data_IF_039289462490
#
_entry.id   IF_039289462490
#
_cell.length_a   1.000
_cell.length_b   1.000
_cell.length_c   1.000
_cell.angle_alpha   90.00
_cell.angle_beta   90.00
_cell.angle_gamma   90.00
#
_symmetry.space_group_name_H-M   'P 1'
#
loop_
_entity.id
_entity.type
_entity.pdbx_description
1 polymer ?
#
# COMPACT_ATOMS: atom_id res chain seq x y z
N UNK A 1 -12.09 27.64 -17.19
CA UNK A 1 -11.92 26.30 -16.19
C UNK A 1 -13.59 25.52 -16.03
N UNK A 2 -13.21 24.03 -16.10
CA UNK A 2 -13.82 23.01 -16.38
C UNK A 2 -14.26 23.30 -14.51
N UNK A 3 -15.58 22.74 -14.63
CA UNK A 3 -16.14 22.45 -13.27
C UNK A 3 -16.68 21.24 -13.15
N UNK A 4 -16.28 20.57 -12.25
CA UNK A 4 -16.66 19.10 -12.36
C UNK A 4 -18.32 18.88 -11.36
N UNK A 5 -19.36 18.45 -11.85
CA UNK A 5 -20.58 18.04 -11.06
C UNK A 5 -21.05 17.01 -11.01
N UNK A 6 -21.69 16.72 -10.08
CA UNK A 6 -22.03 15.28 -9.43
C UNK A 6 -22.34 14.63 -10.68
N UNK A 7 -21.90 13.03 -10.66
CA UNK A 7 -22.80 12.32 -11.62
C UNK A 7 -23.02 12.67 -13.12
N UNK A 8 -22.38 13.78 -13.22
CA UNK A 8 -22.21 14.33 -14.94
C UNK A 8 -21.20 13.67 -15.82
N UNK A 9 -20.33 13.18 -15.04
CA UNK A 9 -19.15 12.88 -15.55
C UNK A 9 -17.91 13.41 -15.28
N UNK A 10 -16.89 12.88 -15.45
CA UNK A 10 -15.30 13.27 -15.59
C UNK A 10 -14.81 12.80 -16.72
N UNK A 11 -14.12 13.84 -17.21
CA UNK A 11 -13.06 14.28 -18.73
C UNK A 11 -12.42 13.54 -18.89
N UNK A 12 -11.96 12.58 -19.78
CA UNK A 12 -10.69 11.44 -19.76
C UNK A 12 -9.68 11.51 -19.53
N UNK A 13 -9.35 13.18 -19.55
CA UNK A 13 -7.66 13.64 -19.26
C UNK A 13 -7.54 13.67 -17.54
N UNK A 14 -8.69 14.14 -17.18
CA UNK A 14 -9.33 14.46 -15.68
C UNK A 14 -8.68 13.07 -15.12
N UNK A 15 -9.18 12.27 -15.54
CA UNK A 15 -9.52 10.57 -15.16
C UNK A 15 -8.20 9.92 -15.10
N UNK A 16 -7.80 10.17 -16.74
CA UNK A 16 -5.82 9.62 -17.12
C UNK A 16 -5.31 10.48 -15.89
N UNK A 17 -4.94 11.53 -15.79
CA UNK A 17 -4.44 12.47 -14.59
C UNK A 17 -4.13 12.01 -13.33
N UNK A 18 -5.64 11.68 -12.70
CA UNK A 18 -5.83 11.00 -11.32
C UNK A 18 -5.00 9.51 -11.44
N UNK A 19 -5.45 8.46 -12.29
CA UNK A 19 -4.64 7.66 -12.78
C UNK A 19 -3.27 7.38 -12.21
N UNK A 20 -2.01 8.26 -13.40
CA UNK A 20 -1.16 8.43 -13.45
C UNK A 20 -0.33 8.75 -12.14
N UNK A 21 -1.12 9.76 -11.49
CA UNK A 21 -0.58 10.82 -10.26
C UNK A 21 -1.06 9.58 -8.82
N UNK A 22 -2.01 9.07 -8.96
CA UNK A 22 -2.25 7.59 -8.19
C UNK A 22 -0.91 6.97 -7.71
N UNK A 23 -0.54 6.49 -9.42
CA UNK A 23 0.92 5.96 -9.34
C UNK A 23 1.83 5.99 -8.77
N UNK A 24 2.25 7.23 -9.65
CA UNK A 24 3.53 8.10 -8.94
C UNK A 24 3.54 8.17 -7.11
N UNK A 25 2.24 8.95 -7.05
CA UNK A 25 2.52 8.99 -5.02
C UNK A 25 2.47 7.45 -4.36
N UNK A 26 1.75 6.78 -5.01
CA UNK A 26 1.93 5.49 -3.84
C UNK A 26 2.88 4.96 -3.74
N UNK A 27 3.80 5.07 -5.41
CA UNK A 27 5.15 4.67 -5.37
C UNK A 27 6.31 4.89 -4.82
N UNK A 28 6.06 6.21 -3.86
CA UNK A 28 7.07 6.93 -2.64
C UNK A 28 6.92 5.86 -1.24
N UNK A 29 5.86 4.81 -1.41
CA UNK A 29 5.89 4.51 -0.01
C UNK A 29 6.72 2.86 -0.36
N UNK A 30 6.82 2.42 -1.19
CA UNK A 30 7.47 1.39 -1.94
C UNK A 30 9.29 1.35 -2.72
N UNK A 31 9.25 2.66 -3.09
CA UNK A 31 10.98 2.87 -3.37
C UNK A 31 11.95 2.45 -2.40
N UNK A 32 11.57 2.45 -1.26
CA UNK A 32 12.83 2.17 -0.03
C UNK A 32 12.79 0.24 -0.16
N UNK A 33 12.09 -0.49 -0.29
CA UNK A 33 12.34 -1.90 -0.42
C UNK A 33 13.60 -2.37 -1.62
N UNK A 34 13.22 -1.97 -2.41
CA UNK A 34 14.35 -2.43 -2.72
C UNK A 34 16.52 -2.34 -2.91
N UNK A 35 16.13 -1.33 -2.31
CA UNK A 35 17.29 0.02 -2.03
C UNK A 35 17.72 -0.63 -0.14
N UNK A 36 17.05 -1.00 0.75
CA UNK A 36 17.44 -1.25 2.06
C UNK A 36 18.22 -2.01 1.97
N UNK A 37 19.29 -2.90 1.30
CA UNK A 37 20.56 -3.36 1.45
C UNK A 37 21.70 -2.01 1.01
N UNK A 38 21.53 -1.49 0.01
CA UNK A 38 21.97 -0.22 -0.07
C UNK A 38 21.99 0.83 0.36
N UNK A 39 21.10 0.92 0.99
CA UNK A 39 21.22 2.26 2.76
C UNK A 39 21.65 1.46 3.41
N UNK A 40 21.61 0.42 3.72
CA UNK A 40 22.26 -0.30 5.28
C UNK A 40 23.78 -0.72 4.61
N UNK A 41 24.44 -0.76 3.51
CA UNK A 41 25.52 -0.42 3.59
C UNK A 41 26.54 0.73 3.73
N UNK A 42 25.83 2.26 2.76
CA UNK A 42 26.20 3.38 2.74
C UNK A 42 26.06 4.16 4.10
N UNK A 43 25.02 3.52 5.17
CA UNK A 43 25.10 4.49 6.82
C UNK A 43 25.65 3.88 7.82
N UNK A 44 26.43 2.31 7.31
CA UNK A 44 26.54 1.47 7.94
C UNK A 44 25.95 1.16 8.81
N UNK A 45 24.70 0.47 8.44
CA UNK A 45 23.86 -0.16 9.93
C UNK A 45 23.38 -1.27 9.65
N UNK A 46 22.65 -1.84 10.64
CA UNK A 46 21.90 -3.23 10.69
C UNK A 46 20.81 -3.41 9.79
N UNK A 47 20.50 -4.13 9.09
CA UNK A 47 19.54 -4.69 8.59
C UNK A 47 17.95 -4.42 9.35
N UNK A 48 18.12 -4.64 10.28
CA UNK A 48 17.04 -3.96 11.42
C UNK A 48 16.72 -2.46 11.64
N UNK A 49 17.83 -1.80 11.61
CA UNK A 49 17.46 -0.36 11.56
C UNK A 49 17.06 -0.03 10.48
N UNK A 50 17.67 -0.50 9.19
CA UNK A 50 17.67 -0.81 7.11
C UNK A 50 15.93 -0.46 7.49
N UNK A 51 15.86 -1.78 7.53
CA UNK A 51 13.73 -2.64 7.84
C UNK A 51 13.15 -1.51 8.31
N UNK A 52 13.22 -0.64 9.61
CA UNK A 52 12.41 -0.05 10.19
C UNK A 52 12.48 1.36 9.20
N UNK A 53 13.08 2.00 8.24
CA UNK A 53 12.43 2.81 7.03
C UNK A 53 10.90 2.47 6.34
N UNK A 54 10.99 1.53 6.19
CA UNK A 54 9.52 0.32 5.39
C UNK A 54 8.82 0.31 6.57
N UNK A 55 8.97 0.28 7.55
CA UNK A 55 7.81 0.21 8.71
C UNK A 55 7.52 1.03 9.20
N UNK A 56 8.29 2.57 9.37
CA UNK A 56 8.07 3.63 9.31
C UNK A 56 7.60 4.34 8.27
N UNK A 57 7.28 4.10 7.34
CA UNK A 57 6.83 4.54 6.40
C UNK A 57 5.34 4.18 6.02
N UNK A 58 5.32 2.79 6.51
CA UNK A 58 3.70 2.23 6.44
C UNK A 58 3.07 2.86 7.54
N UNK A 59 3.11 3.01 8.66
CA UNK A 59 2.97 3.84 9.73
C UNK A 59 2.55 5.30 9.62
N UNK A 60 3.36 5.69 9.06
CA UNK A 60 3.32 7.33 8.56
C UNK A 60 1.74 7.17 7.49
N UNK A 61 1.67 6.14 6.39
CA UNK A 61 0.40 5.98 5.63
C UNK A 61 -0.56 5.11 6.29
N UNK A 62 -0.43 4.44 7.20
CA UNK A 62 -1.57 4.21 7.88
C UNK A 62 -2.24 5.56 8.98
N UNK A 63 -1.14 6.42 9.51
CA UNK A 63 -1.63 8.08 10.16
C UNK A 63 -2.09 8.56 9.43
N UNK A 64 -1.76 8.87 7.75
CA UNK A 64 -2.32 9.95 6.68
C UNK A 64 -4.22 9.03 6.48
N UNK A 65 -3.84 7.91 6.39
CA UNK A 65 -5.23 7.09 5.92
C UNK A 65 -5.58 7.80 6.81
N UNK A 66 -5.38 7.36 8.09
CA UNK A 66 -6.64 8.25 9.44
C UNK A 66 -7.06 9.49 9.63
N UNK A 67 -6.19 10.54 9.81
CA UNK A 67 -5.85 11.33 9.79
C UNK A 67 -6.38 12.55 8.52
N UNK A 68 -5.55 12.38 7.25
CA UNK A 68 -5.54 13.66 6.21
C UNK A 68 -7.22 13.11 5.73
N UNK A 69 -7.04 11.52 4.90
CA UNK A 69 -8.53 11.36 4.49
C UNK A 69 -9.48 12.06 4.97
N UNK A 70 -10.14 11.46 6.23
CA UNK A 70 -11.30 12.38 6.20
C UNK A 70 -11.27 14.24 6.50
N UNK A 71 -9.51 14.71 6.57
CA UNK A 71 -10.15 15.99 6.21
C UNK A 71 -10.21 16.53 4.56
N UNK A 72 -10.59 15.36 4.23
CA UNK A 72 -10.58 15.75 2.32
C UNK A 72 -12.40 15.91 2.11
N UNK A 73 -13.07 15.79 3.10
CA UNK A 73 -14.59 15.68 3.44
C UNK A 73 -15.05 17.14 4.07
N UNK A 74 -13.98 18.21 4.31
CA UNK A 74 -13.90 19.39 5.10
C UNK A 74 -13.44 20.23 4.59
N UNK A 75 -12.06 20.27 3.72
CA UNK A 75 -11.04 21.08 3.40
C UNK A 75 -11.05 21.14 1.48
N UNK A 76 -11.17 22.25 1.22
CA UNK A 76 -10.73 21.62 -0.24
C UNK A 76 -9.82 20.70 -0.52
N UNK A 77 -10.33 19.27 -1.35
CA UNK A 77 -9.47 18.43 -1.88
C UNK A 77 -8.12 18.62 -2.54
N UNK A 78 -8.54 19.79 -3.28
CA UNK A 78 -7.25 20.03 -4.27
C UNK A 78 -5.66 20.77 -3.97
N UNK A 79 -6.11 21.46 -2.27
CA UNK A 79 -5.47 21.94 -1.76
C UNK A 79 -4.99 21.32 -1.20
N UNK A 80 -5.78 20.01 -0.02
CA UNK A 80 -5.05 19.10 0.96
C UNK A 80 -3.57 18.23 -0.20
N UNK A 81 -4.16 17.75 -1.39
CA UNK A 81 -3.15 17.01 -2.13
C UNK A 81 -2.08 17.74 -2.47
N UNK A 82 -1.96 19.28 -3.00
CA UNK A 82 -1.30 19.73 -3.27
C UNK A 82 0.16 20.24 -2.27
N UNK A 83 -0.84 20.55 -0.79
CA UNK A 83 0.06 20.34 0.58
C UNK A 83 0.64 19.23 0.71
N UNK A 84 0.05 18.11 0.52
CA UNK A 84 0.56 16.48 0.83
C UNK A 84 1.81 16.15 -0.14
N UNK A 85 1.72 17.00 -1.71
CA UNK A 85 2.68 16.61 -2.42
C UNK A 85 4.15 17.70 -2.58
N UNK A 86 3.81 18.60 -1.85
CA UNK A 86 4.67 19.18 -1.39
C UNK A 86 5.54 19.11 -0.58
N UNK A 87 4.89 18.33 0.79
CA UNK A 87 5.60 17.64 1.76
C UNK A 87 6.31 16.49 1.28
N UNK A 88 5.54 15.42 0.64
CA UNK A 88 6.45 14.39 0.21
C UNK A 88 7.22 14.55 -1.10
N UNK A 89 7.77 16.22 -1.50
CA UNK A 89 9.08 16.11 -2.26
C UNK A 89 9.79 17.11 -1.72
N UNK A 90 9.48 17.39 -0.81
CA UNK A 90 10.56 17.93 0.46
C UNK A 90 11.21 16.97 1.28
N UNK A 91 10.24 15.83 1.49
CA UNK A 91 10.76 14.71 2.13
C UNK A 91 11.96 13.75 1.60
N UNK A 92 11.25 13.38 0.19
CA UNK A 92 11.72 12.89 -0.69
C UNK A 92 13.30 13.36 -1.25
N UNK A 93 13.69 14.79 -0.76
CA UNK A 93 14.84 15.59 -1.04
C UNK A 93 15.75 15.48 0.17
N UNK A 94 14.88 15.36 1.82
CA UNK A 94 15.61 14.89 3.00
C UNK A 94 15.81 13.31 2.48
N UNK A 95 14.91 12.41 2.45
CA UNK A 95 15.83 11.61 1.88
C UNK A 95 16.82 11.28 1.28
N UNK A 96 17.27 12.13 0.00
CA UNK A 96 18.14 12.11 -0.93
C UNK A 96 19.26 12.20 -0.18
N UNK A 97 19.21 13.33 1.00
CA UNK A 97 20.61 14.02 1.92
C UNK A 97 20.77 13.44 2.76
N UNK A 98 19.92 12.63 3.53
CA UNK A 98 20.19 12.12 4.98
C UNK A 98 21.59 11.67 5.08
N UNK A 99 22.70 11.93 6.08
CA UNK A 99 23.66 11.14 6.51
C UNK A 99 23.51 10.48 7.87
N UNK A 100 22.08 10.37 8.30
CA UNK A 100 22.00 9.43 9.67
C UNK A 100 20.42 8.91 9.30
N UNK A 101 20.06 8.00 10.46
CA UNK A 101 18.80 6.85 10.03
C UNK A 101 17.85 7.80 10.59
N UNK A 102 17.88 8.77 11.60
CA UNK A 102 16.58 9.70 12.19
C UNK A 102 16.15 10.28 10.77
N UNK A 103 17.04 11.01 10.08
CA UNK A 103 16.63 12.14 9.35
C UNK A 103 15.52 11.22 7.99
N UNK A 104 16.53 9.76 7.68
CA UNK A 104 15.95 8.65 6.66
C UNK A 104 14.14 8.09 7.80
N UNK A 105 14.40 7.83 8.94
CA UNK A 105 12.77 7.62 9.56
C UNK A 105 11.94 9.22 9.98
N UNK A 106 12.61 9.86 10.19
CA UNK A 106 11.76 11.31 10.27
C UNK A 106 10.83 11.28 9.10
N UNK A 107 11.64 11.61 7.79
CA UNK A 107 11.43 11.89 6.34
C UNK A 107 10.57 11.01 5.64
N UNK A 108 10.64 9.57 6.09
CA UNK A 108 9.74 8.10 5.64
C UNK A 108 8.43 7.93 6.30
N UNK A 109 8.32 8.49 7.47
CA UNK A 109 7.50 8.62 8.48
C UNK A 109 6.37 10.03 7.39
N UNK A 110 7.02 10.89 7.20
CA UNK A 110 5.95 12.07 6.41
C UNK A 110 5.59 11.74 4.93
N UNK A 111 6.75 11.02 4.65
CA UNK A 111 6.47 10.63 2.97
C UNK A 111 5.54 9.16 2.33
N UNK A 112 5.46 8.64 3.40
CA UNK A 112 4.11 7.61 4.25
C UNK A 112 2.86 8.28 4.62
N UNK A 113 3.18 9.43 5.24
CA UNK A 113 1.64 9.89 5.86
C UNK A 113 1.07 10.80 4.52
N UNK A 114 2.05 11.41 3.45
CA UNK A 114 1.44 12.36 2.36
C UNK A 114 0.98 11.26 1.13
N UNK A 115 1.78 10.17 1.05
CA UNK A 115 1.42 9.46 0.37
C UNK A 115 -0.03 8.68 -0.38
N UNK A 116 -1.05 9.33 0.86
CA UNK A 116 -2.14 8.67 0.43
C UNK A 116 -3.06 9.52 -0.45
N UNK A 117 -2.28 10.24 -1.18
CA UNK A 117 -3.23 10.75 -2.16
C UNK A 117 -4.01 10.21 -3.04
N UNK A 118 -3.59 8.88 -3.80
CA UNK A 118 -4.63 8.06 -4.10
C UNK A 118 -5.86 7.69 -3.56
N UNK A 119 -5.95 8.20 -2.14
CA UNK A 119 -7.47 7.65 -1.52
C UNK A 119 -8.36 8.72 -1.55
N UNK A 120 -7.52 10.02 -1.94
CA UNK A 120 -8.89 11.27 -1.99
C UNK A 120 -9.28 10.92 -3.70
N UNK A 121 -8.38 10.58 -4.98
CA UNK A 121 -9.04 10.36 -6.26
C UNK A 121 -9.92 9.08 -6.38
N UNK A 122 -9.82 8.34 -5.76
CA UNK A 122 -11.31 6.90 -5.86
C UNK A 122 -12.10 7.35 -5.76
N UNK A 123 -12.39 8.10 -4.44
CA UNK A 123 -13.83 8.96 -4.08
C UNK A 123 -14.40 9.75 -5.47
N UNK A 124 -13.62 11.01 -5.52
CA UNK A 124 -13.55 11.96 -6.19
C UNK A 124 -14.03 10.95 -8.20
N UNK A 125 -13.19 10.32 -7.97
CA UNK A 125 -13.42 9.55 -9.77
C UNK A 125 -15.66 8.84 -9.85
N UNK A 126 -15.50 8.27 -8.11
CA UNK A 126 -16.81 7.81 -8.14
C UNK A 126 -18.11 9.10 -8.04
N UNK A 127 -17.45 9.71 -7.23
CA UNK A 127 -18.57 11.00 -7.01
C UNK A 127 -19.17 11.76 -8.37
N UNK A 128 -17.95 12.47 -8.93
CA UNK A 128 -18.18 12.75 -10.75
C UNK A 128 -18.41 12.18 -11.79
N UNK A 129 -18.61 10.74 -11.99
CA UNK A 129 -18.76 9.86 -12.56
C UNK A 129 -20.21 9.71 -12.71
N UNK A 130 -20.41 9.76 -14.28
CA UNK A 130 -21.90 9.00 -14.06
C UNK A 130 -22.38 7.51 -13.31
N UNK A 131 -23.71 7.67 -13.41
CA UNK A 131 -23.73 5.96 -12.37
C UNK A 131 -23.26 5.16 -13.21
N UNK A 132 -23.32 4.80 -14.87
CA UNK A 132 -23.02 3.88 -15.35
C UNK A 132 -21.30 3.70 -15.16
N UNK A 133 -21.06 4.80 -15.62
CA UNK A 133 -19.30 4.41 -15.69
C UNK A 133 -18.60 4.61 -14.18
N UNK A 134 -19.28 4.87 -12.88
CA UNK A 134 -18.56 5.40 -11.65
C UNK A 134 -18.21 3.60 -11.30
N UNK A 135 -18.46 2.74 -11.24
CA UNK A 135 -17.29 1.51 -11.02
C UNK A 135 -16.23 1.30 -12.20
N UNK A 136 -16.46 1.50 -13.35
CA UNK A 136 -15.23 1.83 -14.30
C UNK A 136 -14.09 2.56 -14.40
N UNK A 137 -14.64 4.21 -13.67
CA UNK A 137 -13.62 4.74 -13.59
C UNK A 137 -12.75 4.93 -12.00
N UNK A 138 -13.68 4.22 -10.98
CA UNK A 138 -12.79 4.06 -9.79
C UNK A 138 -11.64 3.25 -10.29
N UNK A 139 -12.42 2.07 -10.82
CA UNK A 139 -11.21 1.06 -11.18
C UNK A 139 -10.17 1.57 -12.17
N UNK A 140 -10.35 2.26 -12.85
CA UNK A 140 -8.80 2.95 -13.76
C UNK A 140 -8.47 3.55 -12.79
N UNK A 141 -8.75 4.51 -11.68
CA UNK A 141 -8.20 5.50 -11.11
C UNK A 141 -6.72 4.05 -10.26
N UNK A 142 -7.93 2.82 -9.18
CA UNK A 142 -7.00 1.77 -8.70
C UNK A 142 -5.85 0.95 -9.62
N UNK A 143 -6.69 1.00 -10.85
CA UNK A 143 -5.43 0.09 -11.83
C UNK A 143 -4.06 0.79 -12.02
N UNK A 144 -4.00 2.30 -12.23
CA UNK A 144 -2.67 3.42 -11.88
C UNK A 144 -2.45 3.31 -10.17
N UNK A 145 -2.67 3.03 -9.31
CA UNK A 145 -2.46 2.78 -8.12
C UNK A 145 -1.23 1.24 -8.30
N UNK A 146 -2.24 0.39 -8.44
CA UNK A 146 -1.44 -0.95 -8.71
C UNK A 146 -0.35 -0.69 -9.63
N UNK A 147 -0.61 -0.56 -10.80
CA UNK A 147 0.56 -0.34 -11.53
C UNK A 147 1.94 0.93 -10.74
N UNK A 148 1.43 1.63 -10.42
CA UNK A 148 2.43 2.81 -9.76
C UNK A 148 3.11 1.41 -8.39
N UNK A 149 2.41 0.90 -7.67
CA UNK A 149 3.13 -0.15 -6.34
C UNK A 149 3.99 -0.39 -7.64
N UNK A 150 4.01 -1.50 -8.82
CA UNK A 150 4.84 -3.05 -9.29
C UNK A 150 5.60 -2.17 -9.84
N UNK A 151 5.48 -0.85 -10.60
CA UNK A 151 6.85 -0.12 -11.25
C UNK A 151 7.54 -0.06 -10.00
N UNK A 152 6.83 1.09 -8.98
CA UNK A 152 7.87 1.55 -7.92
C UNK A 152 9.27 0.70 -8.11
N UNK A 153 8.61 -0.80 -7.67
CA UNK A 153 9.89 -1.49 -7.46
C UNK A 153 11.25 -2.15 -8.41
N UNK A 154 10.59 -1.41 -9.50
CA UNK A 154 11.64 -2.48 -10.62
C UNK A 154 12.20 -1.01 -11.23
N UNK A 155 11.95 0.31 -10.54
CA UNK A 155 12.50 1.50 -11.51
C UNK A 155 13.34 1.99 -10.15
N UNK A 156 13.12 1.60 -8.91
CA UNK A 156 13.78 2.26 -7.73
C UNK A 156 15.03 0.70 -7.97
N UNK A 157 14.65 -0.43 -7.93
CA UNK A 157 15.84 -1.55 -7.80
C UNK A 157 17.01 -0.88 -9.20
N UNK A 158 16.52 -0.89 -10.71
CA UNK A 158 17.28 -0.64 -11.46
C UNK A 158 17.84 1.01 -11.55
N UNK A 159 17.10 1.99 -10.94
CA UNK A 159 17.69 3.36 -10.45
C UNK A 159 18.67 3.36 -9.22
N UNK A 160 18.62 2.26 -8.05
CA UNK A 160 19.73 2.13 -7.14
C UNK A 160 20.66 1.49 -7.63
N UNK A 161 20.41 0.26 -8.40
CA UNK A 161 21.88 -0.17 -9.02
C UNK A 161 22.90 0.66 -9.42
N UNK A 162 22.16 1.47 -10.48
CA UNK A 162 23.25 1.83 -11.30
C UNK A 162 23.05 3.56 -11.15
N UNK A 163 22.96 4.06 -10.43
CA UNK A 163 22.83 5.78 -9.94
C UNK A 163 23.15 5.63 -8.60
N UNK A 164 22.49 4.54 -7.54
CA UNK A 164 22.59 4.83 -6.27
C UNK A 164 20.96 5.31 -5.61
N UNK A 165 20.90 4.95 -4.14
CA UNK A 165 19.42 5.04 -3.53
C UNK A 165 19.04 6.25 -3.74
N UNK A 166 20.45 7.44 -3.44
CA UNK A 166 20.23 8.72 -2.90
C UNK A 166 19.79 9.70 -3.83
N UNK A 167 19.75 8.74 -5.42
CA UNK A 167 19.36 9.67 -6.74
C UNK A 167 17.80 9.32 -7.02
N UNK A 168 17.47 8.06 -6.90
CA UNK A 168 16.04 7.22 -6.65
C UNK A 168 15.44 8.75 -6.26
N UNK A 169 15.76 9.26 -4.75
CA UNK A 169 15.17 10.02 -4.24
C UNK A 169 14.89 11.44 -4.03
N UNK A 170 16.12 11.53 -5.28
CA UNK A 170 16.00 12.89 -6.04
C UNK A 170 15.09 12.86 -6.97
N UNK A 171 15.19 11.53 -7.71
CA UNK A 171 14.14 11.25 -8.43
C UNK A 171 12.58 12.19 -7.93
N UNK A 172 12.53 10.71 -7.59
CA UNK A 172 10.97 11.08 -6.78
C UNK A 172 10.41 12.52 -6.43
N UNK A 173 11.47 13.06 -6.06
CA UNK A 173 11.39 14.81 -5.69
C UNK A 173 10.84 15.45 -7.01
N UNK A 174 11.65 15.14 -7.81
CA UNK A 174 11.19 15.66 -9.31
C UNK A 174 9.93 15.36 -9.94
N UNK A 175 9.54 14.18 -9.69
CA UNK A 175 8.65 13.62 -10.22
C UNK A 175 7.51 14.15 -9.62
N UNK A 176 7.11 14.64 -8.30
CA UNK A 176 6.39 14.73 -7.18
C UNK A 176 5.90 16.62 -7.36
N UNK A 177 7.17 17.48 -7.93
CA UNK A 177 7.30 18.93 -8.44
C UNK A 177 6.52 18.81 -9.79
N UNK A 178 6.70 17.69 -10.50
CA UNK A 178 5.82 17.64 -11.73
C UNK A 178 4.39 17.08 -11.88
N UNK A 179 4.25 16.43 -10.91
CA UNK A 179 2.60 15.83 -11.14
C UNK A 179 2.16 17.62 -10.03
N UNK A 180 2.91 17.85 -9.16
CA UNK A 180 2.38 19.34 -8.36
C UNK A 180 1.74 20.61 -9.43
N UNK A 181 2.52 20.39 -10.35
CA UNK A 181 2.16 21.38 -11.74
C UNK A 181 1.04 21.09 -12.30
N UNK A 182 1.00 19.45 -12.97
CA UNK A 182 -0.21 19.11 -13.35
C UNK A 182 -1.25 18.96 -13.19
N UNK A 183 -1.16 18.52 -11.37
CA UNK A 183 -1.92 18.65 -10.66
C UNK A 183 -3.06 20.34 -10.85
N UNK A 184 -2.21 21.44 -10.30
CA UNK A 184 -2.60 22.72 -10.26
C UNK A 184 -3.20 23.21 -11.59
N UNK A 185 -2.57 22.83 -12.76
CA UNK A 185 -3.39 23.15 -13.90
C UNK A 185 -4.81 22.65 -14.48
N UNK A 186 -4.37 20.96 -14.31
CA UNK A 186 -5.81 20.01 -14.79
C UNK A 186 -7.34 19.64 -13.83
N UNK A 187 -6.47 20.01 -12.28
CA UNK A 187 -7.87 19.70 -11.34
C UNK A 187 -8.17 20.98 -10.94
N UNK A 188 -9.73 21.03 -11.25
CA UNK A 188 -10.71 21.85 -10.87
C UNK A 188 -10.85 21.97 -9.48
N UNK A 189 -11.38 23.13 -9.07
CA UNK A 189 -12.16 23.09 -7.26
C UNK A 189 -13.39 22.69 -7.04
N UNK A 190 -13.39 21.64 -6.04
CA UNK A 190 -14.64 20.91 -5.84
C UNK A 190 -15.31 21.39 -4.38
N UNK A 191 -16.36 21.09 -4.40
CA UNK A 191 -17.28 21.88 -3.15
C UNK A 191 -16.89 20.71 -1.79
N UNK A 192 -16.59 21.16 -0.80
CA UNK A 192 -16.81 20.74 0.64
C UNK A 192 -18.05 19.57 0.57
N UNK A 193 -17.79 18.49 1.31
CA UNK A 193 -18.81 17.64 1.50
C UNK A 193 -19.33 17.84 3.11
N UNK A 194 -18.87 18.21 4.05
CA UNK A 194 -19.19 18.41 5.29
C UNK A 194 -19.10 19.31 6.14
N UNK A 195 -19.87 19.55 6.95
CA UNK A 195 -19.87 20.85 7.61
C UNK A 195 -19.88 20.14 9.03
N UNK A 196 -19.08 20.32 9.57
CA UNK A 196 -19.20 19.88 10.86
C UNK A 196 -17.54 20.27 11.27
N UNK A 197 -17.69 19.59 12.90
CA UNK A 197 -15.79 20.23 13.36
C UNK A 197 -15.18 18.52 13.02
N UNK A 198 -13.78 18.46 12.93
CA UNK A 198 -12.93 17.14 12.86
C UNK A 198 -13.19 16.44 13.97
N UNK A 199 -12.89 16.98 15.13
CA UNK A 199 -13.39 16.08 16.26
C UNK A 199 -14.51 15.28 16.12
N UNK A 200 -16.14 16.11 15.95
CA UNK A 200 -16.90 15.05 15.64
C UNK A 200 -17.20 14.13 14.47
N UNK A 201 -16.37 14.29 13.10
CA UNK A 201 -16.07 13.61 12.18
C UNK A 201 -14.80 12.20 12.85
N UNK A 202 -13.96 12.26 13.43
CA UNK A 202 -13.37 11.35 14.26
C UNK A 202 -13.90 10.75 15.30
N UNK A 203 -14.97 11.24 15.70
CA UNK A 203 -15.90 10.11 16.93
C UNK A 203 -16.54 9.51 16.43
N UNK A 204 -16.99 9.90 15.15
CA UNK A 204 -18.00 9.24 14.17
C UNK A 204 -17.15 7.32 13.80
N UNK A 205 -16.02 7.63 13.26
CA UNK A 205 -14.71 7.00 13.11
C UNK A 205 -14.49 5.66 14.14
N UNK A 206 -14.25 6.74 15.28
CA UNK A 206 -14.03 5.62 16.51
C UNK A 206 -14.93 4.87 17.11
N UNK A 207 -16.81 5.16 16.94
CA UNK A 207 -18.29 4.63 16.88
C UNK A 207 -18.34 3.95 16.47
N UNK A 208 -17.96 3.71 14.75
CA UNK A 208 -18.08 2.98 13.78
C UNK A 208 -17.26 1.61 13.86
N UNK A 209 -15.59 1.89 15.16
CA UNK A 209 -14.98 0.79 14.81
C UNK A 209 -15.62 0.23 16.13
N UNK A 210 -16.20 0.63 17.31
CA UNK A 210 -16.81 0.16 18.55
C UNK A 210 -17.59 -0.87 18.08
N UNK A 211 -18.73 0.04 17.83
CA UNK A 211 -20.01 -0.63 16.89
C UNK A 211 -20.18 -1.74 16.51
N UNK A 212 -19.18 -1.93 15.62
CA UNK A 212 -19.22 -3.18 14.19
C UNK A 212 -18.79 -3.96 14.28
N UNK A 213 -18.66 -4.59 14.93
CA UNK A 213 -17.55 -6.50 15.27
C UNK A 213 -17.06 -6.66 13.69
N UNK A 214 -18.30 -6.54 12.82
CA UNK A 214 -17.81 -7.06 11.27
C UNK A 214 -17.23 -6.68 10.74
N UNK A 215 -16.96 -4.99 10.53
CA UNK A 215 -16.06 -4.47 10.58
C UNK A 215 -14.50 -4.42 10.84
N UNK A 216 -14.41 -4.62 12.25
CA UNK A 216 -13.17 -5.28 13.36
C UNK A 216 -12.62 -6.12 12.02
N UNK A 217 -13.73 -7.37 11.98
CA UNK A 217 -13.12 -8.62 11.74
C UNK A 217 -12.59 -8.90 10.56
N UNK A 218 -12.85 -7.98 9.23
CA UNK A 218 -12.65 -7.82 8.01
C UNK A 218 -11.01 -7.19 7.88
N UNK A 219 -11.50 -6.31 8.71
CA UNK A 219 -10.07 -5.39 8.93
C UNK A 219 -8.99 -5.94 9.52
N UNK A 220 -9.21 -6.59 10.22
CA UNK A 220 -7.85 -7.44 11.63
C UNK A 220 -7.63 -8.37 9.97
N UNK A 221 -8.64 -9.69 10.11
CA UNK A 221 -8.33 -10.47 8.91
C UNK A 221 -7.36 -9.77 7.97
N UNK A 222 -7.76 -9.19 6.97
CA UNK A 222 -7.16 -8.59 6.00
C UNK A 222 -5.68 -7.95 6.36
N UNK A 223 -5.45 -7.30 7.65
CA UNK A 223 -4.34 -6.86 8.30
C UNK A 223 -3.10 -7.98 8.57
N UNK A 224 -3.60 -9.20 9.16
CA UNK A 224 -2.64 -9.99 9.17
C UNK A 224 -2.26 -10.63 7.63
N UNK A 225 -3.27 -10.77 6.70
CA UNK A 225 -3.10 -11.01 5.36
C UNK A 225 -1.46 -9.99 4.78
N UNK A 226 -1.69 -8.77 4.68
CA UNK A 226 -1.07 -7.89 4.87
C UNK A 226 0.46 -7.98 5.17
N UNK A 227 -0.01 -8.30 6.48
CA UNK A 227 1.62 -8.69 7.36
C UNK A 227 2.56 -9.41 6.56
N UNK A 228 1.38 -10.62 6.61
CA UNK A 228 2.10 -11.92 5.85
C UNK A 228 3.06 -11.60 4.60
N UNK A 229 2.26 -10.66 3.59
CA UNK A 229 2.76 -10.49 2.56
C UNK A 229 4.02 -9.36 2.25
N UNK A 230 3.73 -8.67 3.43
CA UNK A 230 5.06 -7.63 4.16
C UNK A 230 6.04 -8.26 4.38
N UNK A 231 5.83 -9.21 4.67
CA UNK A 231 7.27 -9.83 5.52
C UNK A 231 8.33 -10.68 4.50
N UNK A 232 8.03 -10.99 3.27
CA UNK A 232 8.45 -10.99 2.39
C UNK A 232 9.37 -9.76 1.34
N UNK A 233 8.69 -8.96 1.76
CA UNK A 233 9.24 -7.67 0.45
C UNK A 233 10.06 -6.74 1.78
N UNK A 234 10.11 -7.12 2.75
CA UNK A 234 10.79 -5.88 3.64
C UNK A 234 12.43 -6.54 4.02
N UNK A 235 12.22 -8.12 3.81
CA UNK A 235 13.11 -9.06 3.98
C UNK A 235 14.39 -9.44 2.81
N UNK A 236 13.73 -9.25 1.57
CA UNK A 236 13.77 -9.80 0.45
C UNK A 236 14.87 -9.29 -0.23
N UNK A 237 15.50 -7.93 0.36
CA UNK A 237 16.56 -7.70 -0.54
C UNK A 237 17.85 -8.13 0.48
N UNK A 238 17.58 -8.38 1.94
CA UNK A 238 18.47 -8.49 2.54
C UNK A 238 19.40 -10.26 2.07
N UNK A 239 17.83 -10.95 1.67
CA UNK A 239 17.78 -12.58 1.34
C UNK A 239 18.63 -12.71 -0.32
N UNK A 240 18.74 -11.84 -0.96
CA UNK A 240 19.13 -12.16 -2.27
C UNK A 240 20.26 -11.49 -2.00
N UNK A 241 20.72 -10.20 -1.47
CA UNK A 241 22.42 -10.01 -1.24
C UNK A 241 22.99 -11.14 -0.71
N UNK A 242 22.80 -12.07 0.14
CA UNK A 242 23.46 -13.22 0.26
C UNK A 242 23.45 -14.46 -0.64
N UNK A 243 24.56 -15.45 -0.33
CA UNK A 243 24.43 -16.61 -1.19
C UNK A 243 23.39 -17.45 -0.63
N UNK A 244 22.60 -17.90 -2.11
CA UNK A 244 23.35 -18.29 -3.52
C UNK A 244 23.33 -17.26 -4.39
N UNK A 245 22.36 -16.03 -3.85
CA UNK A 245 22.31 -15.07 -4.77
C UNK A 245 23.01 -14.13 -5.27
N UNK A 246 23.78 -13.63 -4.28
CA UNK A 246 24.37 -12.63 -4.27
C UNK A 246 24.25 -11.39 -5.22
N UNK A 247 22.80 -11.00 -5.45
CA UNK A 247 22.14 -10.15 -6.53
C UNK A 247 22.31 -8.79 -5.40
N UNK A 248 21.84 -7.81 -7.16
CA UNK A 248 21.68 -6.16 -6.32
C UNK A 248 20.40 -6.05 -6.03
N UNK A 249 19.85 -4.79 -6.02
CA UNK A 249 18.61 -4.21 -5.69
C UNK A 249 17.72 -4.15 -7.35
N UNK A 250 18.51 -4.68 -8.18
CA UNK A 250 18.25 -4.57 -9.51
C UNK A 250 17.15 -5.86 -9.71
N UNK A 251 17.55 -6.85 -9.27
CA UNK A 251 16.89 -8.15 -9.35
C UNK A 251 15.75 -8.52 -7.98
N UNK A 252 15.86 -7.30 -6.70
CA UNK A 252 14.49 -7.49 -6.15
C UNK A 252 13.34 -6.93 -6.56
N UNK A 253 14.03 -6.04 -7.54
CA UNK A 253 12.97 -4.64 -8.58
C UNK A 253 12.34 -5.89 -8.94
N UNK A 254 13.13 -6.72 -10.24
CA UNK A 254 12.58 -7.67 -11.06
C UNK A 254 11.94 -8.79 -10.62
N UNK A 255 11.96 -8.81 -9.28
CA UNK A 255 11.00 -9.98 -8.84
C UNK A 255 9.62 -9.39 -8.26
N UNK A 256 9.73 -7.74 -7.95
CA UNK A 256 8.62 -6.93 -8.04
C UNK A 256 7.68 -7.14 -9.56
N UNK A 257 8.03 -7.73 -10.32
CA UNK A 257 6.88 -7.95 -11.98
C UNK A 257 6.08 -9.25 -11.53
N UNK A 258 6.35 -9.81 -10.56
CA UNK A 258 5.81 -10.83 -10.32
C UNK A 258 4.14 -10.26 -9.65
N UNK A 259 4.02 -9.36 -9.04
CA UNK A 259 2.49 -8.91 -8.23
C UNK A 259 2.19 -8.35 -9.75
N UNK A 260 2.32 -8.80 -10.73
CA UNK A 260 0.99 -8.73 -12.03
C UNK A 260 0.65 -9.65 -12.03
N UNK A 261 0.47 -10.63 -11.25
CA UNK A 261 -0.09 -11.72 -10.80
C UNK A 261 -1.03 -11.28 -10.30
N UNK A 262 -0.89 -10.66 -9.21
CA UNK A 262 -1.40 -10.31 -8.04
C UNK A 262 -2.91 -9.25 -9.05
N UNK A 263 -2.02 -8.61 -9.50
CA UNK A 263 -3.29 -7.11 -9.80
C UNK A 263 -3.91 -7.86 -10.69
N UNK A 264 -3.66 -9.28 -11.95
CA UNK A 264 -4.69 -10.07 -12.95
C UNK A 264 -5.91 -10.75 -11.95
N UNK A 265 -5.56 -11.02 -10.39
CA UNK A 265 -5.60 -11.82 -9.99
C UNK A 265 -6.98 -11.06 -9.23
N UNK A 266 -6.76 -9.82 -8.82
CA UNK A 266 -7.51 -8.80 -8.10
C UNK A 266 -8.44 -8.70 -8.88
N UNK A 267 -8.56 -8.59 -10.29
CA UNK A 267 -9.58 -8.14 -11.38
C UNK A 267 -10.63 -9.53 -11.44
N UNK A 268 -10.09 -10.59 -11.51
CA UNK A 268 -11.25 -11.58 -11.57
C UNK A 268 -11.86 -12.13 -10.13
N UNK A 269 -11.12 -11.71 -9.02
CA UNK A 269 -11.62 -11.85 -7.18
C UNK A 269 -12.86 -11.03 -7.09
N UNK A 270 -12.84 -9.51 -7.74
CA UNK A 270 -13.25 -8.69 -7.40
C UNK A 270 -14.78 -9.15 -8.31
N UNK A 271 -14.62 -9.98 -9.42
CA UNK A 271 -15.95 -9.74 -9.95
C UNK A 271 -16.77 -11.56 -9.36
N UNK A 272 -15.81 -12.04 -8.79
CA UNK A 272 -16.50 -13.59 -8.11
C UNK A 272 -16.54 -13.43 -7.13
N UNK A 273 -16.20 -12.59 -5.68
CA UNK A 273 -16.71 -12.46 -4.57
C UNK A 273 -18.03 -12.37 -4.02
N UNK A 274 -18.78 -11.55 -5.07
CA UNK A 274 -20.23 -11.85 -5.31
C UNK A 274 -20.98 -13.03 -5.29
N UNK A 275 -20.14 -13.82 -5.80
CA UNK A 275 -20.60 -15.03 -6.51
C UNK A 275 -20.35 -16.09 -5.11
N UNK A 276 -19.64 -16.07 -4.75
CA UNK A 276 -19.18 -17.34 -3.73
C UNK A 276 -18.69 -16.97 -1.92
N UNK A 277 -18.93 -15.92 -2.25
CA UNK A 277 -18.99 -15.25 -0.52
C UNK A 277 -17.54 -14.72 0.11
N UNK A 278 -17.42 -13.49 0.77
CA UNK A 278 -16.70 -12.93 1.17
C UNK A 278 -15.61 -14.07 1.77
N UNK A 279 -16.44 -14.82 2.86
CA UNK A 279 -15.46 -15.99 3.77
C UNK A 279 -15.14 -16.96 3.22
N UNK A 280 -15.59 -17.69 1.75
CA UNK A 280 -14.79 -18.54 0.99
C UNK A 280 -13.65 -17.74 0.80
N UNK A 281 -13.41 -16.60 0.08
CA UNK A 281 -12.27 -15.82 -0.15
C UNK A 281 -11.00 -15.23 0.14
N UNK A 282 -11.53 -15.47 1.42
CA UNK A 282 -10.45 -14.91 2.96
C UNK A 282 -10.12 -16.29 3.09
N UNK A 283 -11.00 -17.29 3.56
CA UNK A 283 -10.33 -18.68 3.53
C UNK A 283 -8.99 -19.17 2.82
N UNK A 284 -10.00 -18.84 1.40
CA UNK A 284 -8.46 -19.67 0.07
C UNK A 284 -7.73 -18.72 -0.12
N UNK A 285 -8.07 -17.63 0.09
CA UNK A 285 -6.25 -16.25 0.00
C UNK A 285 -5.85 -16.51 1.51
N UNK A 286 -5.61 -17.01 2.57
CA UNK A 286 -4.97 -17.84 3.41
C UNK A 286 -4.57 -18.78 3.30
N UNK A 287 -5.28 -19.74 2.90
CA UNK A 287 -4.54 -20.80 3.15
C UNK A 287 -3.63 -20.92 1.73
N UNK A 288 -3.92 -19.91 0.83
CA UNK A 288 -3.12 -19.96 -0.49
C UNK A 288 -1.33 -19.10 -0.03
N UNK A 289 -1.90 -18.20 0.90
CA UNK A 289 -0.11 -17.67 1.43
C UNK A 289 0.34 -18.73 2.17
N UNK A 290 -0.13 -19.60 3.28
CA UNK A 290 0.52 -20.36 4.08
C UNK A 290 1.67 -21.41 2.68
N UNK A 291 0.93 -21.89 2.09
CA UNK A 291 1.13 -22.53 0.91
C UNK A 291 2.35 -22.11 0.13
N UNK A 292 2.36 -20.61 -0.02
CA UNK A 292 3.14 -19.87 -0.67
C UNK A 292 4.62 -19.48 0.32
N UNK A 293 4.18 -19.53 1.59
CA UNK A 293 5.39 -19.27 2.90
C UNK A 293 6.31 -21.28 2.77
N UNK A 294 5.21 -22.16 2.55
CA UNK A 294 5.98 -23.03 2.41
C UNK A 294 6.67 -23.16 1.48
N UNK A 295 6.14 -23.12 0.10
CA UNK A 295 7.27 -23.06 -1.17
C UNK A 295 8.19 -22.24 -0.73
N UNK A 296 8.44 -20.61 0.20
CA UNK A 296 9.91 -20.13 0.40
C UNK A 296 10.54 -20.64 1.42
N UNK A 297 9.81 -21.35 2.17
CA UNK A 297 11.06 -22.20 3.13
C UNK A 297 11.96 -23.60 2.29
N UNK A 298 10.87 -24.47 1.66
CA UNK A 298 11.54 -25.69 0.99
C UNK A 298 12.43 -24.76 -0.46
N UNK A 299 12.05 -23.66 -1.14
CA UNK A 299 13.32 -23.82 -2.34
C UNK A 299 12.99 -22.21 -2.30
N UNK A 300 13.09 -21.15 -0.58
CA UNK A 300 13.56 -19.66 -1.43
C UNK A 300 14.87 -19.54 -1.48
N UNK A 301 15.79 -20.64 -1.64
CA UNK A 301 16.89 -20.44 -2.39
C UNK A 301 17.40 -20.38 -3.65
N UNK A 302 16.27 -20.67 -4.57
CA UNK A 302 16.27 -20.61 -5.89
C UNK A 302 15.06 -19.41 -6.43
N UNK A 303 15.75 -18.93 -7.36
CA UNK A 303 14.58 -17.95 -8.23
C UNK A 303 13.39 -18.45 -8.72
N UNK A 304 13.13 -19.50 -8.45
CA UNK A 304 11.61 -20.30 -9.24
C UNK A 304 10.98 -20.85 -8.03
N UNK A 305 11.65 -20.93 -7.13
CA UNK A 305 10.56 -20.59 -6.02
C UNK A 305 10.61 -18.99 -5.29
N UNK A 306 11.41 -18.60 -4.95
CA UNK A 306 11.19 -16.85 -4.79
C UNK A 306 10.07 -16.76 -5.60
N UNK A 307 9.89 -16.75 -6.81
CA UNK A 307 8.94 -16.51 -8.02
C UNK A 307 7.25 -16.99 -7.82
N UNK A 308 7.49 -18.18 -7.48
CA UNK A 308 6.49 -19.26 -6.74
C UNK A 308 6.00 -18.75 -5.80
N UNK A 309 6.65 -18.36 -4.37
CA UNK A 309 6.29 -18.13 -3.23
C UNK A 309 5.60 -16.82 -3.37
N UNK A 310 6.15 -15.28 -4.21
CA UNK A 310 5.70 -14.07 -4.22
C UNK A 310 4.24 -14.16 -5.10
N UNK A 311 4.30 -14.92 -5.96
CA UNK A 311 2.65 -14.67 -7.05
C UNK A 311 1.90 -15.26 -6.22
N UNK A 312 1.95 -16.48 -5.19
CA UNK A 312 1.14 -16.80 -4.44
C UNK A 312 0.56 -15.85 -3.05
N UNK A 313 1.80 -15.75 -2.79
CA UNK A 313 1.68 -14.63 -1.58
C UNK A 313 0.80 -13.06 -2.45
N UNK A 314 0.99 -12.67 -3.43
CA UNK A 314 -0.02 -11.51 -3.82
C UNK A 314 -1.25 -11.96 -4.05
N UNK A 315 -1.46 -13.23 -4.73
CA UNK A 315 -2.83 -13.90 -5.06
C UNK A 315 -3.44 -14.19 -3.89
N UNK A 316 -3.11 -14.53 -3.04
CA UNK A 316 -3.81 -14.86 -1.77
C UNK A 316 -4.10 -13.48 -1.06
N UNK A 317 -3.10 -12.18 -1.00
CA UNK A 317 -3.52 -11.25 -0.53
C UNK A 317 -4.60 -10.59 -1.00
N UNK A 318 -4.79 -10.35 -2.55
CA UNK A 318 -5.90 -10.31 -3.32
C UNK A 318 -7.15 -10.80 -2.81
N UNK A 319 -7.39 -11.76 -2.74
CA UNK A 319 -8.48 -12.67 -2.51
C UNK A 319 -9.18 -12.08 -1.36
N UNK A 320 -7.98 -12.03 -0.07
CA UNK A 320 -8.14 -11.85 1.26
C UNK A 320 -8.74 -9.68 1.35
N UNK A 321 -7.96 -8.91 0.61
CA UNK A 321 -8.09 -7.80 0.59
C UNK A 321 -9.28 -7.00 0.13
N UNK A 322 -9.44 -7.71 -1.14
CA UNK A 322 -10.50 -7.54 -1.71
C UNK A 322 -12.11 -7.88 -1.00
N UNK A 323 -12.17 -8.79 -0.87
CA UNK A 323 -13.22 -9.97 0.04
C UNK A 323 -13.82 -9.27 0.96
N UNK A 324 -12.64 -8.86 1.83
CA UNK A 324 -13.32 -7.87 3.19
C UNK A 324 -12.88 -6.49 2.79
N UNK A 325 -12.42 -6.51 2.05
CA UNK A 325 -12.76 -4.93 2.06
C UNK A 325 -14.31 -4.33 1.40
N UNK A 326 -14.81 -5.32 0.66
CA UNK A 326 -16.25 -5.19 -0.03
C UNK A 326 -16.79 -5.59 1.28
N UNK A 327 -16.82 -6.06 2.02
CA UNK A 327 -18.10 -7.01 3.15
C UNK A 327 -17.92 -5.57 4.62
N UNK A 328 -16.59 -4.98 4.20
CA UNK A 328 -16.32 -3.70 5.33
C UNK A 328 -17.44 -2.50 4.51
N UNK A 329 -17.60 -2.36 3.16
CA UNK A 329 -18.07 -1.49 2.44
C UNK A 329 -19.62 -1.52 2.79
N UNK A 330 -19.68 -3.07 2.66
CA UNK A 330 -21.25 -3.23 2.21
C UNK A 330 -22.00 -3.47 3.86
N UNK A 331 -21.31 -3.32 5.29
CA UNK A 331 -22.22 -3.54 6.01
C UNK A 331 -22.47 -1.85 6.69
N UNK A 332 -21.98 -0.58 6.12
CA UNK A 332 -22.54 1.02 6.44
C UNK A 332 -22.40 1.42 5.44
N UNK A 333 -23.02 1.07 3.99
CA UNK A 333 -23.03 1.63 2.98
C UNK A 333 -23.38 3.29 2.78
N UNK A 334 -23.82 3.75 3.92
CA UNK A 334 -23.97 4.89 4.09
C UNK A 334 -22.95 6.26 4.86
N UNK A 335 -22.24 5.08 5.25
CA UNK A 335 -20.55 5.62 6.06
C UNK A 335 -19.83 4.97 5.56
N UNK A 336 -19.59 4.28 3.97
CA UNK A 336 -18.54 3.56 3.66
C UNK A 336 -17.54 3.94 3.24
N UNK A 337 -17.02 5.32 3.25
CA UNK A 337 -15.70 5.77 3.57
C UNK A 337 -15.28 5.96 4.74
N UNK A 338 -15.88 6.08 5.67
CA UNK A 338 -15.26 6.07 7.27
C UNK A 338 -15.08 4.58 7.23
N UNK A 339 -15.71 3.66 6.90
CA UNK A 339 -16.17 2.26 6.71
C UNK A 339 -14.31 2.00 6.14
N UNK A 340 -13.86 2.63 5.35
CA UNK A 340 -12.86 2.13 4.34
C UNK A 340 -11.42 2.72 5.33
N UNK A 341 -11.62 4.05 5.81
CA UNK A 341 -10.37 4.37 6.88
C UNK A 341 -10.13 3.34 7.61
N UNK A 342 -11.45 2.64 8.36
CA UNK A 342 -10.67 1.80 9.42
C UNK A 342 -10.07 0.56 8.91
N UNK A 343 -11.05 0.22 8.04
CA UNK A 343 -10.29 -0.90 6.91
C UNK A 343 -8.41 -0.63 6.99
N UNK A 344 -8.58 0.25 5.54
CA UNK A 344 -7.00 0.87 5.18
C UNK A 344 -6.01 1.10 6.49
N UNK A 345 -6.72 1.88 7.44
CA UNK A 345 -5.45 2.40 8.82
C UNK A 345 -4.98 1.00 9.52
N UNK A 346 -5.79 -0.20 9.59
CA UNK A 346 -5.74 -1.30 10.05
C UNK A 346 -4.97 -2.08 9.21
N UNK A 347 -5.07 -1.97 7.80
CA UNK A 347 -4.73 -3.26 7.30
C UNK A 347 -3.39 -2.65 6.86
N UNK A 348 -2.85 -1.58 6.76
CA UNK A 348 -1.43 -0.59 7.11
C UNK A 348 -0.88 -0.82 8.77
N UNK A 349 -1.77 -0.98 9.29
CA UNK A 349 -0.67 -1.59 11.01
C UNK A 349 -0.36 -2.71 10.87
N UNK A 350 -1.01 -3.71 10.09
CA UNK A 350 -1.11 -5.17 10.02
C UNK A 350 -0.02 -4.95 9.00
N UNK A 351 0.58 -4.83 8.01
CA UNK A 351 1.65 -4.26 7.09
C UNK A 351 2.87 -3.64 8.02
N UNK A 352 2.48 -3.19 8.75
CA UNK A 352 3.74 -2.38 9.44
C UNK A 352 4.36 -3.69 10.79
N UNK A 353 3.37 -4.53 11.12
CA UNK A 353 3.62 -5.12 12.13
C UNK A 353 4.39 -6.35 11.65
N UNK A 354 3.88 -6.91 10.39
CA UNK A 354 4.63 -8.05 9.94
C UNK A 354 6.16 -8.00 8.73
N UNK A 355 6.22 -6.55 8.76
CA UNK A 355 7.58 -5.81 8.79
C UNK A 355 8.73 -5.53 9.62
N UNK A 356 7.79 -5.55 10.78
CA UNK A 356 8.72 -5.03 12.14
C UNK A 356 8.99 -6.48 12.32
N UNK A 357 7.93 -7.62 12.77
CA UNK A 357 8.11 -8.68 12.95
C UNK A 357 9.39 -9.64 11.92
N UNK A 358 9.08 -9.56 10.65
CA UNK A 358 10.21 -9.81 9.75
C UNK A 358 11.64 -9.39 10.07
N UNK A 359 11.52 -8.49 10.13
CA UNK A 359 13.17 -7.45 10.00
C UNK A 359 13.84 -7.55 11.32
N UNK A 360 12.92 -7.83 12.53
CA UNK A 360 13.57 -8.65 13.62
C UNK A 360 14.20 -9.94 13.95
N UNK A 361 13.13 -10.92 13.31
CA UNK A 361 13.26 -12.17 13.26
C UNK A 361 14.88 -12.31 12.30
N UNK A 362 15.15 -11.79 11.30
CA UNK A 362 15.96 -11.56 10.41
C UNK A 362 17.19 -11.58 10.85
N UNK A 363 17.71 -11.05 12.07
CA UNK A 363 18.92 -10.91 12.59
C UNK A 363 18.92 -11.79 13.68
N UNK A 364 18.22 -12.81 13.90
CA UNK A 364 18.17 -13.89 14.61
C UNK A 364 18.34 -15.23 14.10
N UNK A 365 17.71 -15.62 12.74
CA UNK A 365 17.47 -16.94 12.15
C UNK A 365 17.31 -16.67 10.92
N UNK A 366 17.79 -15.37 10.35
CA UNK A 366 17.77 -15.15 8.57
C UNK A 366 16.35 -15.65 8.21
N UNK A 367 16.46 -16.08 6.54
CA UNK A 367 15.07 -16.68 5.82
C UNK A 367 14.38 -17.36 6.76
N UNK A 368 14.50 -18.18 7.16
CA UNK A 368 13.86 -19.34 7.95
C UNK A 368 12.65 -18.31 9.51
N UNK A 369 13.62 -17.55 9.71
CA UNK A 369 12.64 -16.37 10.92
C UNK A 369 11.85 -15.88 9.85
N UNK A 370 11.96 -15.13 9.21
CA UNK A 370 11.20 -14.54 7.91
C UNK A 370 10.05 -15.05 7.47
N UNK A 371 10.34 -16.45 7.36
CA UNK A 371 9.40 -17.86 7.00
C UNK A 371 8.23 -18.05 7.91
N UNK A 372 8.87 -18.31 9.12
CA UNK A 372 7.90 -18.88 10.11
C UNK A 372 6.84 -17.30 10.60
N UNK A 373 7.35 -15.81 10.77
CA UNK A 373 6.80 -14.69 10.74
C UNK A 373 5.09 -15.01 9.57
N UNK A 374 5.79 -14.96 8.39
CA UNK A 374 5.41 -15.10 7.29
C UNK A 374 3.89 -16.16 7.07
N UNK A 375 4.14 -17.23 7.83
CA UNK A 375 3.38 -18.26 8.41
C UNK A 375 2.19 -18.13 9.25
N UNK A 376 3.01 -17.44 10.53
CA UNK A 376 1.81 -17.01 11.87
C UNK A 376 1.29 -16.10 11.33
N UNK A 377 1.72 -15.30 10.64
CA UNK A 377 0.59 -14.07 10.18
C UNK A 377 -0.86 -14.92 9.08
N UNK A 378 -0.17 -15.93 8.20
CA UNK A 378 -1.57 -16.05 7.56
C UNK A 378 -1.89 -17.13 8.01
N UNK A 379 -1.56 -17.84 9.09
CA UNK A 379 -2.51 -18.71 9.97
C UNK A 379 -3.06 -17.86 11.02
N UNK A 380 -2.95 -16.76 11.32
CA UNK A 380 -3.77 -16.18 12.33
C UNK A 380 -4.85 -15.53 11.60
N UNK A 381 -4.84 -14.91 10.25
CA UNK A 381 -5.37 -14.43 9.47
C UNK A 381 -6.54 -15.61 8.99
N UNK A 382 -6.31 -17.08 8.77
CA UNK A 382 -6.83 -18.18 8.61
C UNK A 382 -7.31 -18.70 9.59
N UNK A 383 -7.44 -18.96 10.94
CA UNK A 383 -8.00 -18.58 12.18
C UNK A 383 -9.05 -18.03 12.01
N UNK A 384 -9.07 -16.67 12.05
CA UNK A 384 -9.75 -15.70 12.02
C UNK A 384 -11.00 -16.12 11.20
N UNK A 385 -10.45 -16.27 10.27
CA UNK A 385 -11.51 -16.80 8.82
C UNK A 385 -12.52 -18.07 9.61
N UNK A 386 -11.82 -19.36 9.99
CA UNK A 386 -12.30 -20.28 10.15
C UNK A 386 -13.37 -20.05 11.43
N UNK A 387 -13.25 -19.35 12.26
CA UNK A 387 -13.79 -18.79 13.73
C UNK A 387 -15.14 -17.72 13.02
N UNK A 388 -15.00 -17.15 12.45
CA UNK A 388 -16.16 -16.08 11.85
C UNK A 388 -16.56 -16.66 10.27
N UNK A 389 -17.80 -17.33 10.29
CA UNK A 389 -18.72 -17.89 8.93
C UNK A 389 -19.74 -17.02 8.93
N UNK A 390 -19.67 -15.93 9.39
CA UNK A 390 -21.41 -15.18 8.60
C UNK A 390 -20.46 -14.08 7.78
#
# INVERSE_FOLDING_TARGET
MIQLKENQGIPRSILLMMSIIAGLTVANCYYNQPLLELIRHDLDITEQIANLITVITQIGYALGLFFLIPMGDMFSRKKLILVNMTIAALMAIVMAVAQNVWMLWGASLLIGACSVIPQFFIPIAGQFSTPENKSRNMGFVLSGLLTGILASRVISGYIGEWLGWREMFFIAALVMVVCMGIMMLMMPEMKRNYVGTYRGLMTTVAEIFILHPSIRIYSIRAAFGFGSMMAIWSCLAFHLAQPPFNAGSDMVGMLGLCGIMGAVAASSVGKLVPRFGIHKFSLFGAAMQIIAWAIALLFGDTYAGLIAAIILVDIGLQCQQLSNQSGCLQEIPQASNRANTIFMTTYFIGGSLGTFCAGYVWTQADWLGVCIVGISFAFISLMISLSHKK
#
